data_IF_727701958684
#
_entry.id   IF_727701958684
#
_cell.length_a   1.000
_cell.length_b   1.000
_cell.length_c   1.000
_cell.angle_alpha   90.00
_cell.angle_beta   90.00
_cell.angle_gamma   90.00
#
_symmetry.space_group_name_H-M   'P 1'
#
loop_
_entity.id
_entity.type
_entity.pdbx_description
1 polymer ?
#
# COMPACT_ATOMS: atom_id res chain seq x y z
N UNK A 1 28.52 -41.95 -2.84
CA UNK A 1 27.15 -41.51 -3.46
C UNK A 1 27.13 -40.62 -2.65
N UNK A 2 27.29 -39.52 -3.19
CA UNK A 2 27.29 -37.98 -2.82
C UNK A 2 26.31 -37.01 -2.63
N UNK A 3 24.98 -37.08 -1.66
CA UNK A 3 23.90 -36.43 -1.45
C UNK A 3 24.36 -34.74 -2.19
N UNK A 4 23.10 -34.06 -3.15
CA UNK A 4 23.53 -32.81 -3.81
C UNK A 4 23.52 -31.95 -2.62
N UNK A 5 24.78 -31.09 -2.72
CA UNK A 5 24.49 -29.83 -2.07
C UNK A 5 24.20 -28.37 -2.54
N UNK A 6 22.43 -28.38 -1.67
CA UNK A 6 22.01 -27.43 -1.63
C UNK A 6 22.01 -25.63 -2.02
N UNK A 7 22.49 -25.15 -3.20
CA UNK A 7 23.18 -24.14 -3.44
C UNK A 7 21.96 -22.86 -2.61
N UNK A 8 22.54 -22.80 -1.31
CA UNK A 8 22.12 -21.51 -0.76
C UNK A 8 22.30 -20.30 -1.72
N UNK A 9 21.09 -20.03 -2.33
CA UNK A 9 20.69 -18.40 -3.14
C UNK A 9 21.59 -17.30 -2.08
N UNK A 10 22.95 -16.23 -2.59
CA UNK A 10 23.28 -15.26 -2.17
C UNK A 10 22.02 -14.40 -1.72
N UNK A 11 22.23 -13.59 -0.41
CA UNK A 11 21.42 -12.40 0.34
C UNK A 11 21.51 -11.64 -1.32
N UNK A 12 22.54 -11.37 -2.02
CA UNK A 12 22.56 -10.43 -3.12
C UNK A 12 21.90 -10.63 -3.89
N UNK A 13 21.59 -11.59 -4.57
CA UNK A 13 20.70 -11.80 -5.23
C UNK A 13 19.29 -11.65 -5.18
N UNK A 14 18.55 -11.87 -3.94
CA UNK A 14 17.25 -11.75 -3.25
C UNK A 14 17.21 -10.10 -3.48
N UNK A 15 18.38 -9.47 -2.62
CA UNK A 15 18.07 -8.03 -2.87
C UNK A 15 17.66 -7.18 -4.21
N UNK A 16 18.86 -7.54 -5.16
CA UNK A 16 19.11 -7.35 -6.63
C UNK A 16 17.11 -7.96 -7.04
N UNK A 17 16.69 -8.53 -7.36
CA UNK A 17 15.31 -8.86 -7.59
C UNK A 17 14.31 -8.50 -6.60
N UNK A 18 14.14 -7.62 -5.79
CA UNK A 18 13.80 -6.95 -4.83
C UNK A 18 13.54 -5.17 -5.69
N UNK A 19 14.93 -4.83 -5.60
CA UNK A 19 14.80 -3.69 -6.36
C UNK A 19 14.26 -3.79 -7.42
N UNK A 20 14.89 -4.70 -8.36
CA UNK A 20 14.13 -4.44 -9.61
C UNK A 20 12.62 -4.58 -9.91
N UNK A 21 12.33 -5.19 -9.22
CA UNK A 21 10.69 -5.54 -8.69
C UNK A 21 9.77 -4.24 -8.53
N UNK A 22 10.50 -3.76 -7.47
CA UNK A 22 10.21 -1.98 -6.93
C UNK A 22 10.48 -1.01 -8.59
N UNK A 23 11.33 -1.26 -8.75
CA UNK A 23 11.63 -0.41 -10.27
C UNK A 23 10.54 -0.57 -11.41
N UNK A 24 9.76 -1.83 -11.57
CA UNK A 24 9.14 -2.19 -12.96
C UNK A 24 8.06 -1.30 -12.41
N UNK A 25 7.43 -1.40 -11.12
CA UNK A 25 6.11 -0.56 -10.47
C UNK A 25 6.42 0.84 -10.31
N UNK A 26 7.81 1.41 -10.71
CA UNK A 26 7.71 2.58 -10.78
C UNK A 26 8.40 3.30 -9.58
N UNK A 27 8.69 2.29 -8.53
CA UNK A 27 9.61 3.14 -7.34
C UNK A 27 10.68 2.98 -7.19
N UNK A 28 11.34 4.28 -7.03
CA UNK A 28 13.10 4.40 -7.38
C UNK A 28 13.29 4.60 -5.94
N UNK A 29 14.76 3.80 -5.86
CA UNK A 29 15.56 4.26 -4.11
C UNK A 29 16.63 5.32 -4.64
N UNK A 30 16.36 6.43 -5.07
CA UNK A 30 16.82 7.40 -5.67
C UNK A 30 16.35 8.71 -5.76
N UNK A 31 16.86 9.94 -5.61
CA UNK A 31 16.45 11.15 -5.77
C UNK A 31 15.97 11.51 -7.65
N UNK A 32 15.05 12.21 -7.67
CA UNK A 32 14.97 13.09 -8.97
C UNK A 32 15.05 14.07 -9.33
N UNK A 33 15.65 14.67 -10.30
CA UNK A 33 15.75 16.23 -10.53
C UNK A 33 14.45 17.43 -10.11
N UNK A 34 12.88 16.10 -10.27
CA UNK A 34 12.36 16.84 -10.24
C UNK A 34 11.56 17.44 -8.87
N UNK A 35 12.34 16.88 -7.70
CA UNK A 35 12.05 16.91 -6.73
C UNK A 35 12.33 18.99 -6.69
N UNK A 36 10.65 19.32 -5.73
CA UNK A 36 11.05 20.55 -5.49
C UNK A 36 11.34 21.49 -4.04
N UNK A 37 11.63 22.90 -4.55
CA UNK A 37 12.73 23.19 -3.65
C UNK A 37 11.75 23.22 -2.11
N UNK A 38 10.68 23.64 -2.49
CA UNK A 38 10.13 24.17 -1.15
C UNK A 38 10.04 23.12 -0.26
N UNK A 39 9.90 21.57 -0.67
CA UNK A 39 10.26 20.14 0.23
C UNK A 39 11.50 20.22 0.81
N UNK A 40 12.85 20.82 0.20
CA UNK A 40 14.28 20.43 0.46
C UNK A 40 13.98 21.90 1.85
N UNK A 41 13.17 22.62 1.76
CA UNK A 41 12.98 23.94 3.02
C UNK A 41 12.57 23.21 3.75
N UNK A 42 10.87 22.90 3.41
CA UNK A 42 10.33 21.92 4.64
C UNK A 42 11.25 20.64 5.24
N UNK A 43 12.00 19.99 4.50
CA UNK A 43 12.95 19.52 5.48
C UNK A 43 14.37 20.20 6.64
N UNK A 44 14.86 20.66 5.66
CA UNK A 44 15.40 21.45 6.38
C UNK A 44 15.00 22.52 7.36
N UNK A 45 13.75 22.51 7.85
CA UNK A 45 12.72 23.32 8.83
C UNK A 45 12.69 22.35 9.90
N UNK A 46 12.00 21.10 9.48
CA UNK A 46 11.47 20.31 10.27
C UNK A 46 12.79 19.50 10.89
N UNK A 47 14.36 19.74 10.67
CA UNK A 47 15.11 19.41 11.35
C UNK A 47 15.97 20.87 12.39
N UNK A 48 15.22 21.76 12.12
CA UNK A 48 15.44 22.40 12.97
C UNK A 48 14.93 22.78 14.41
N UNK A 49 15.46 23.15 15.84
CA UNK A 49 15.29 23.32 17.13
C UNK A 49 16.12 21.79 17.39
N UNK A 50 15.71 22.27 18.84
CA UNK A 50 16.68 20.86 19.49
C UNK A 50 15.67 20.98 21.31
N UNK A 51 14.91 20.14 21.12
CA UNK A 51 13.67 19.92 22.50
C UNK A 51 14.61 18.66 22.74
N UNK A 52 15.41 18.53 23.86
CA UNK A 52 15.34 16.99 24.40
C UNK A 52 14.08 16.65 25.37
N UNK A 53 13.95 15.54 24.93
CA UNK A 53 12.48 14.63 25.41
C UNK A 53 12.21 14.98 27.26
N UNK A 54 11.79 15.86 27.48
CA UNK A 54 11.25 16.79 28.07
C UNK A 54 10.58 15.63 29.52
N UNK A 55 9.80 14.68 29.47
CA UNK A 55 9.54 13.51 30.29
C UNK A 55 9.65 12.21 29.26
N UNK A 56 10.35 11.14 30.10
CA UNK A 56 10.60 10.50 30.09
C UNK A 56 10.21 9.12 29.28
N UNK A 57 10.37 9.37 27.91
CA UNK A 57 9.48 8.76 26.81
C UNK A 57 9.03 7.30 27.00
N UNK A 58 10.50 6.75 27.65
CA UNK A 58 9.61 4.91 28.32
C UNK A 58 10.83 4.95 29.82
N UNK A 59 12.54 5.35 30.00
CA UNK A 59 13.19 5.52 30.70
C UNK A 59 13.80 7.34 30.65
N UNK A 60 14.98 6.87 31.56
CA UNK A 60 15.43 8.45 32.49
C UNK A 60 16.46 8.54 31.04
N UNK A 61 17.00 9.79 30.53
CA UNK A 61 17.72 10.46 28.99
C UNK A 61 18.94 9.68 29.73
N UNK A 62 19.40 9.69 30.99
CA UNK A 62 20.51 9.35 31.16
C UNK A 62 21.20 7.81 31.15
N UNK A 63 20.39 7.10 31.09
CA UNK A 63 19.83 5.94 30.67
C UNK A 63 20.07 5.09 29.53
N UNK A 64 19.73 5.96 28.29
CA UNK A 64 19.89 5.57 27.14
C UNK A 64 21.45 4.98 26.46
N UNK A 65 22.29 5.51 27.21
CA UNK A 65 23.66 4.30 26.65
C UNK A 65 23.82 3.12 27.67
N UNK A 66 23.27 3.23 28.43
CA UNK A 66 23.18 1.51 29.21
C UNK A 66 22.27 0.89 28.18
N UNK A 67 21.28 1.44 27.83
CA UNK A 67 20.34 0.81 27.14
C UNK A 67 21.27 0.76 25.70
N UNK A 68 21.39 1.26 25.05
CA UNK A 68 22.04 1.02 23.54
C UNK A 68 23.28 -0.19 23.75
N UNK A 69 23.41 -0.31 24.56
CA UNK A 69 24.77 -0.94 25.19
C UNK A 69 24.32 -2.27 25.49
N UNK A 70 23.00 -2.43 26.63
CA UNK A 70 22.33 -3.54 26.25
C UNK A 70 21.87 -4.37 24.80
N UNK A 71 20.96 -3.18 24.14
CA UNK A 71 20.15 -4.06 23.04
C UNK A 71 21.35 -4.52 21.85
N UNK A 72 22.82 -3.94 22.05
CA UNK A 72 23.81 -4.51 20.97
C UNK A 72 23.54 -6.26 20.37
N UNK A 73 23.13 -7.01 21.44
CA UNK A 73 23.04 -7.97 21.16
C UNK A 73 21.90 -8.66 21.53
N UNK A 74 20.65 -8.06 21.66
CA UNK A 74 19.38 -8.52 21.06
C UNK A 74 18.42 -8.43 19.96
N UNK A 75 17.12 -8.59 20.32
CA UNK A 75 16.42 -9.26 18.80
C UNK A 75 15.45 -7.39 18.52
N UNK A 76 14.82 -7.56 17.43
CA UNK A 76 14.25 -6.49 17.02
C UNK A 76 13.34 -6.49 17.78
N UNK A 77 12.40 -6.70 18.87
CA UNK A 77 11.52 -6.59 19.52
C UNK A 77 12.07 -5.76 20.32
N UNK A 78 13.27 -5.95 21.40
CA UNK A 78 13.98 -5.00 21.89
C UNK A 78 14.09 -3.87 21.62
N UNK A 79 14.48 -3.65 20.33
CA UNK A 79 15.22 -2.52 19.69
C UNK A 79 13.93 -1.43 19.31
N UNK A 80 12.99 -1.89 19.01
CA UNK A 80 11.59 -1.57 18.74
C UNK A 80 10.86 -0.89 19.92
N UNK A 81 10.80 -1.78 21.11
CA UNK A 81 10.29 -1.28 22.71
C UNK A 81 11.14 -0.16 22.94
N UNK A 82 12.40 -0.22 23.10
CA UNK A 82 13.80 0.45 23.92
C UNK A 82 14.16 1.49 23.38
N UNK A 83 14.51 1.68 21.96
CA UNK A 83 15.01 2.59 21.00
C UNK A 83 14.20 3.24 20.21
N UNK A 84 13.03 2.73 19.59
CA UNK A 84 12.25 3.16 18.71
C UNK A 84 11.18 4.25 19.37
N UNK A 85 11.29 4.29 20.48
CA UNK A 85 10.57 5.13 21.34
C UNK A 85 11.25 6.90 21.14
N UNK A 86 12.70 6.64 21.16
CA UNK A 86 13.47 7.75 21.51
C UNK A 86 13.99 8.56 19.81
N UNK A 87 13.62 8.00 18.92
CA UNK A 87 13.65 7.66 16.98
C UNK A 87 12.78 8.64 16.84
N UNK A 88 11.49 8.15 16.69
CA UNK A 88 9.98 8.02 16.42
C UNK A 88 9.14 7.75 17.57
N UNK A 89 8.84 9.17 18.28
CA UNK A 89 8.10 9.13 19.59
C UNK A 89 6.99 8.63 19.09
N UNK A 90 6.01 7.78 20.04
CA UNK A 90 4.25 8.19 19.51
C UNK A 90 4.09 9.13 19.75
N UNK A 91 3.00 9.32 18.58
CA UNK A 91 1.84 10.64 18.63
C UNK A 91 0.83 10.88 19.86
N UNK A 92 0.41 9.58 20.09
CA UNK A 92 -0.76 8.91 21.51
C UNK A 92 0.02 9.84 22.84
N UNK A 93 0.98 8.81 22.96
CA UNK A 93 1.48 9.25 24.38
C UNK A 93 2.02 10.23 24.62
N UNK A 94 2.45 11.67 23.52
CA UNK A 94 2.90 13.29 23.28
C UNK A 94 1.52 13.63 23.65
N UNK A 95 0.06 13.13 23.07
CA UNK A 95 -0.38 13.64 23.37
C UNK A 95 -1.39 13.69 24.75
N UNK A 96 -1.26 12.33 25.50
CA UNK A 96 -2.04 12.03 26.78
C UNK A 96 -0.52 12.92 28.07
N UNK A 97 0.67 12.96 27.47
CA UNK A 97 1.12 13.86 27.97
C UNK A 97 1.42 15.11 28.11
N UNK A 98 -0.02 15.54 27.35
CA UNK A 98 -0.57 16.85 27.84
C UNK A 98 -0.07 18.00 26.20
N UNK A 99 0.40 17.20 25.09
CA UNK A 99 0.78 17.98 24.11
C UNK A 99 -0.72 17.95 23.26
N UNK A 100 -1.21 19.35 22.69
CA UNK A 100 -1.90 20.05 22.11
C UNK A 100 -1.58 19.99 20.80
N UNK A 101 -2.49 19.37 20.07
CA UNK A 101 -2.86 19.41 18.45
C UNK A 101 -2.81 18.18 17.95
N UNK A 102 -2.56 16.72 18.44
CA UNK A 102 -2.21 16.09 18.27
C UNK A 102 -3.52 15.02 17.62
N UNK A 103 -4.86 15.36 17.99
CA UNK A 103 -5.96 14.70 18.48
C UNK A 103 -6.26 13.85 16.39
N UNK A 104 -5.93 14.78 15.91
CA UNK A 104 -6.42 14.22 14.74
C UNK A 104 -5.48 12.73 14.53
N UNK A 105 -3.89 12.65 14.67
CA UNK A 105 -2.59 12.04 14.47
C UNK A 105 -3.03 10.79 14.87
N UNK A 106 -3.39 9.26 14.11
CA UNK A 106 -3.42 8.39 14.91
C UNK A 106 -1.66 7.38 14.17
N UNK A 107 -1.78 6.44 15.37
CA UNK A 107 -0.27 5.24 15.34
C UNK A 107 -0.89 4.32 15.02
N UNK A 108 -0.20 3.20 14.51
CA UNK A 108 -0.27 1.87 14.41
C UNK A 108 1.20 0.68 14.35
N UNK A 109 1.32 -0.25 15.04
CA UNK A 109 2.52 -0.11 15.52
C UNK A 109 2.03 -2.26 14.80
N UNK A 110 3.39 -2.53 13.89
CA UNK A 110 3.27 -3.60 13.49
C UNK A 110 2.11 -4.46 12.83
N UNK A 111 1.12 -3.14 12.35
CA UNK A 111 0.38 -3.41 11.65
C UNK A 111 -0.07 -3.73 10.48
N UNK A 112 -0.69 -4.94 9.61
CA UNK A 112 -0.50 -4.87 8.07
C UNK A 112 -1.15 -4.28 7.61
N UNK A 113 -1.10 -4.04 6.55
CA UNK A 113 -1.93 -2.71 5.62
C UNK A 113 -2.61 -3.78 4.59
N UNK A 114 -3.65 -4.17 4.88
CA UNK A 114 -4.96 -4.97 4.70
C UNK A 114 -5.78 -4.39 3.31
N UNK A 115 -5.89 -2.94 3.26
CA UNK A 115 -6.98 -2.30 2.90
C UNK A 115 -6.07 -2.10 1.56
N UNK A 116 -4.47 -2.21 1.39
CA UNK A 116 -3.90 -1.93 0.25
C UNK A 116 -3.13 -2.67 -1.11
N UNK A 117 -3.98 -2.70 -1.96
CA UNK A 117 -3.21 -3.57 -3.00
C UNK A 117 -1.41 -3.21 -2.85
N UNK A 118 -0.69 -3.99 -2.77
CA UNK A 118 0.72 -4.14 -2.90
C UNK A 118 1.30 -3.66 -4.14
N UNK A 119 2.49 -2.85 -4.31
CA UNK A 119 3.58 -2.66 -5.82
C UNK A 119 4.06 -3.12 -5.63
N UNK A 120 4.22 -4.49 -6.32
CA UNK A 120 5.59 -4.88 -6.73
C UNK A 120 5.93 -6.25 -5.61
N UNK A 121 6.09 -5.73 -4.15
CA UNK A 121 6.55 -6.68 -2.88
C UNK A 121 5.03 -7.41 -2.15
N UNK A 122 5.46 -7.96 -1.41
CA UNK A 122 4.30 -8.17 0.01
C UNK A 122 3.76 -6.99 0.20
N UNK A 123 2.52 -7.21 1.13
CA UNK A 123 1.82 -6.38 1.90
C UNK A 123 2.60 -5.31 2.72
N UNK A 124 2.41 -4.43 2.94
CA UNK A 124 3.22 -3.62 3.83
C UNK A 124 3.04 -3.97 5.06
N UNK A 125 3.54 -4.27 5.83
CA UNK A 125 3.84 -4.30 8.28
C UNK A 125 4.81 -3.36 8.47
N UNK A 126 4.47 -2.35 8.15
CA UNK A 126 5.54 -1.65 8.98
C UNK A 126 5.67 -1.87 10.44
N UNK A 127 6.93 -1.80 11.69
CA UNK A 127 7.21 -1.59 12.47
C UNK A 127 6.53 -0.98 12.99
N UNK A 128 6.77 0.29 12.90
CA UNK A 128 5.77 1.74 13.16
C UNK A 128 5.34 2.86 11.61
N UNK A 129 3.94 3.39 12.01
CA UNK A 129 3.38 4.22 11.26
C UNK A 129 2.05 4.80 11.77
N UNK A 130 2.54 5.96 11.66
CA UNK A 130 1.39 7.58 11.65
C UNK A 130 1.12 7.63 10.73
N UNK A 131 -0.15 8.68 10.81
CA UNK A 131 -1.30 8.93 9.92
C UNK A 131 -2.29 9.81 10.25
N UNK A 132 -3.33 9.84 9.71
CA UNK A 132 -4.39 10.75 10.19
C UNK A 132 -5.84 9.90 10.72
N UNK A 133 -5.91 10.35 11.71
CA UNK A 133 -7.33 9.41 12.42
C UNK A 133 -8.63 8.82 11.22
N UNK A 134 -9.14 8.44 11.45
CA UNK A 134 -10.28 8.29 10.53
C UNK A 134 -11.43 9.40 11.36
N UNK A 135 -11.56 9.44 13.06
CA UNK A 135 -12.11 10.83 13.61
C UNK A 135 -11.09 11.81 13.01
N UNK A 136 -11.05 12.12 12.22
CA UNK A 136 -9.96 13.46 12.04
C UNK A 136 -10.98 14.36 10.77
N UNK A 137 -11.43 13.46 10.27
CA UNK A 137 -12.17 13.80 9.10
C UNK A 137 -14.02 14.10 9.63
N UNK A 138 -14.99 14.70 9.04
CA UNK A 138 -15.65 15.15 9.30
C UNK A 138 -16.93 13.86 8.85
N UNK A 139 -18.34 13.37 9.08
CA UNK A 139 -19.23 12.57 8.51
C UNK A 139 -19.12 12.20 6.82
N UNK A 140 -19.52 13.50 6.34
CA UNK A 140 -19.74 14.02 5.21
C UNK A 140 -18.16 13.88 4.21
N UNK A 141 -17.08 13.83 4.76
CA UNK A 141 -15.78 13.81 4.24
C UNK A 141 -15.34 12.40 4.31
N UNK A 142 -15.77 11.49 4.95
CA UNK A 142 -15.41 10.25 5.23
C UNK A 142 -16.45 9.28 4.51
N UNK A 143 -18.40 10.05 4.07
CA UNK A 143 -18.90 9.03 2.97
C UNK A 143 -18.66 9.09 2.17
N UNK A 144 -17.79 10.44 1.61
CA UNK A 144 -17.18 10.79 0.10
C UNK A 144 -15.90 9.28 0.24
N UNK A 145 -15.22 9.48 1.19
CA UNK A 145 -13.99 9.12 1.04
C UNK A 145 -13.91 7.48 0.94
N UNK A 146 -15.28 7.00 1.47
CA UNK A 146 -15.79 5.35 2.07
C UNK A 146 -16.20 4.76 0.32
N UNK A 147 -16.63 5.82 -0.47
CA UNK A 147 -17.13 6.12 -1.87
C UNK A 147 -16.34 6.29 -2.83
N UNK A 148 -15.04 6.90 -2.29
CA UNK A 148 -13.78 6.38 -3.18
C UNK A 148 -12.62 5.47 -3.14
N UNK A 149 -12.71 5.27 -1.83
CA UNK A 149 -11.53 4.42 -1.50
C UNK A 149 -12.07 2.90 -2.48
N UNK A 150 -11.14 2.03 -3.08
CA UNK A 150 -10.57 0.57 -3.38
C UNK A 150 -8.90 -0.05 -3.05
N UNK A 151 -8.59 -0.81 -2.94
CA UNK A 151 -7.47 -0.90 -2.76
C UNK A 151 -6.54 -0.69 -3.78
N UNK A 152 -6.48 -0.10 -5.06
CA UNK A 152 -5.92 0.50 -5.97
C UNK A 152 -5.57 1.69 -5.59
N UNK A 153 -6.90 2.40 -4.65
CA UNK A 153 -6.53 4.14 -4.06
C UNK A 153 -7.39 4.17 -2.61
N UNK A 154 -6.29 3.90 -2.00
CA UNK A 154 -6.59 3.40 -0.42
C UNK A 154 -6.83 4.91 0.19
N UNK A 155 -7.67 4.86 1.27
CA UNK A 155 -7.75 6.18 2.32
C UNK A 155 -7.21 6.15 3.51
N UNK A 156 -7.71 4.77 3.85
CA UNK A 156 -7.46 3.83 5.24
C UNK A 156 -6.44 2.48 5.09
N UNK A 157 -5.84 2.46 5.74
CA UNK A 157 -4.66 0.76 5.68
C UNK A 157 -4.82 0.10 6.80
N UNK A 158 -4.81 0.84 8.01
CA UNK A 158 -5.89 -0.29 9.03
C UNK A 158 -7.07 0.39 9.92
N UNK A 159 -7.43 -0.59 10.46
CA UNK A 159 -9.18 0.37 11.35
C UNK A 159 -9.22 1.98 11.05
N UNK A 160 -7.97 2.59 12.06
CA UNK A 160 -8.03 4.09 12.27
C UNK A 160 -7.13 5.06 11.12
N UNK A 161 -6.14 4.30 10.28
CA UNK A 161 -5.02 4.93 9.87
C UNK A 161 -5.46 4.87 8.87
N UNK A 162 -5.61 6.44 8.21
CA UNK A 162 -6.02 7.02 7.34
C UNK A 162 -4.53 7.77 6.79
N UNK A 163 -4.07 8.31 5.56
CA UNK A 163 -3.56 8.58 4.76
C UNK A 163 -2.28 8.71 5.44
N UNK A 164 -1.28 7.55 5.41
CA UNK A 164 -0.33 7.55 6.74
C UNK A 164 1.03 8.51 5.80
N UNK A 165 1.40 8.92 6.70
CA UNK A 165 2.59 10.37 6.22
C UNK A 165 4.10 10.02 7.16
N UNK A 166 4.14 8.98 8.00
CA UNK A 166 5.38 8.60 8.85
C UNK A 166 5.60 7.02 8.84
N UNK A 167 6.04 6.01 8.47
CA UNK A 167 6.51 5.28 8.52
C UNK A 167 7.99 4.74 8.61
N UNK A 168 8.15 3.63 9.84
CA UNK A 168 9.34 3.21 10.72
C UNK A 168 9.60 1.83 10.26
N UNK A 169 10.69 1.29 10.04
CA UNK A 169 11.21 0.11 10.46
C UNK A 169 12.70 -0.25 10.68
N UNK A 170 12.47 -0.66 12.27
CA UNK A 170 13.67 -0.55 13.02
C UNK A 170 14.12 -2.34 12.31
N UNK A 171 15.63 -2.06 12.48
CA UNK A 171 16.76 -3.43 11.79
C UNK A 171 17.60 -3.98 12.42
N UNK A 172 17.55 -4.62 13.23
CA UNK A 172 19.10 -5.35 13.98
C UNK A 172 20.60 -5.49 12.59
N UNK A 173 21.50 -4.57 13.25
CA UNK A 173 22.77 -5.08 12.45
C UNK A 173 22.89 -4.11 11.17
N UNK A 174 23.79 -3.91 10.17
CA UNK A 174 23.74 -2.98 9.08
C UNK A 174 22.99 -3.30 7.50
N UNK A 175 23.44 -4.94 7.89
CA UNK A 175 22.45 -5.68 6.53
C UNK A 175 20.45 -5.22 7.01
N UNK A 176 20.37 -4.80 7.68
CA UNK A 176 19.20 -4.42 8.45
C UNK A 176 18.92 -4.00 8.35
N UNK A 177 19.56 -2.27 8.07
CA UNK A 177 19.40 -0.71 7.72
C UNK A 177 18.69 -0.98 5.95
N UNK A 178 18.96 -1.62 4.99
CA UNK A 178 19.15 -1.47 3.75
C UNK A 178 17.51 -2.49 3.56
N UNK A 179 17.63 -3.52 4.55
CA UNK A 179 16.29 -3.63 4.48
C UNK A 179 15.44 -3.28 4.40
N UNK A 180 15.17 -2.62 5.75
CA UNK A 180 14.67 -1.24 5.99
C UNK A 180 14.16 -0.37 5.58
N UNK A 181 14.99 -0.12 4.84
CA UNK A 181 15.05 1.14 3.78
C UNK A 181 14.13 0.65 2.73
N UNK A 182 14.06 -0.74 1.81
CA UNK A 182 13.44 -0.89 0.94
C UNK A 182 12.07 -1.13 1.83
N UNK A 183 11.69 -1.83 2.39
CA UNK A 183 10.32 -2.11 3.27
C UNK A 183 9.84 -0.10 3.49
N UNK A 184 10.62 0.19 3.71
CA UNK A 184 10.20 2.00 3.90
C UNK A 184 10.10 2.41 2.84
N UNK A 185 10.41 2.41 1.87
CA UNK A 185 10.65 3.02 0.48
C UNK A 185 8.97 2.57 -0.45
N UNK A 186 9.10 1.17 -0.55
CA UNK A 186 7.56 0.11 -0.84
C UNK A 186 6.41 0.87 0.08
N UNK A 187 6.11 1.04 1.12
CA UNK A 187 5.24 1.42 2.17
C UNK A 187 4.62 3.08 1.84
N UNK A 188 5.68 4.10 1.53
CA UNK A 188 5.96 4.97 1.35
C UNK A 188 5.47 5.59 0.20
N UNK A 189 5.61 4.40 -1.14
CA UNK A 189 5.08 4.66 -2.33
C UNK A 189 3.50 4.57 -2.64
N UNK A 190 3.24 3.47 -1.93
CA UNK A 190 1.90 3.11 -1.50
C UNK A 190 1.13 4.30 -0.99
N UNK A 191 1.88 4.67 0.43
CA UNK A 191 1.04 5.95 0.77
C UNK A 191 1.20 7.06 0.04
N UNK A 192 2.20 7.56 -1.08
CA UNK A 192 2.40 8.85 -1.40
C UNK A 192 1.46 8.47 -2.73
N UNK A 193 1.28 7.56 -3.06
CA UNK A 193 0.02 7.11 -4.25
C UNK A 193 -1.48 7.24 -3.97
N UNK A 194 -1.40 7.25 -2.52
CA UNK A 194 -2.80 7.03 -2.26
C UNK A 194 -3.37 8.68 -2.04
N UNK A 195 -2.41 9.76 -1.74
CA UNK A 195 -2.61 11.13 -1.61
C UNK A 195 -2.70 11.87 -3.30
N UNK A 196 -1.66 11.15 -4.08
CA UNK A 196 -1.83 11.74 -5.46
C UNK A 196 -2.83 11.29 -6.25
N UNK A 197 -3.43 10.18 -6.02
CA UNK A 197 -4.83 9.11 -7.04
C UNK A 197 -5.69 10.20 -6.36
N UNK A 198 -5.73 10.59 -4.64
CA UNK A 198 -7.11 11.32 -4.85
C UNK A 198 -7.14 12.60 -5.43
N UNK A 199 -6.42 12.94 -5.51
CA UNK A 199 -6.24 14.58 -6.24
C UNK A 199 -6.81 14.39 -7.48
N UNK A 200 -5.50 13.41 -8.08
CA UNK A 200 -6.02 12.97 -9.68
C UNK A 200 -7.27 12.63 -9.80
N UNK A 201 -7.90 11.96 -9.07
CA UNK A 201 -9.39 11.26 -9.24
C UNK A 201 -10.67 12.45 -8.58
N UNK A 202 -10.00 13.74 -7.96
CA UNK A 202 -10.91 14.82 -8.01
C UNK A 202 -11.09 15.51 -8.61
N UNK A 203 -9.54 15.87 -9.31
CA UNK A 203 -9.60 17.10 -9.81
C UNK A 203 -9.15 17.17 -11.34
N UNK A 204 -7.96 16.30 -11.62
CA UNK A 204 -8.30 15.29 -12.87
C UNK A 204 -6.57 15.64 -12.72
N UNK A 205 -5.76 14.57 -13.35
CA UNK A 205 -4.48 14.79 -13.41
C UNK A 205 -3.73 15.82 -13.87
N UNK A 206 -4.42 16.31 -14.81
CA UNK A 206 -3.32 17.24 -15.63
C UNK A 206 -4.07 19.25 -14.96
N UNK A 207 -5.04 18.78 -13.71
CA UNK A 207 -5.04 20.01 -12.97
C UNK A 207 -3.70 20.70 -12.26
N UNK A 208 -4.15 22.00 -12.29
CA UNK A 208 -3.27 22.71 -11.29
C UNK A 208 -3.15 22.14 -9.66
N UNK A 209 -3.74 22.09 -9.05
CA UNK A 209 -3.67 21.44 -7.64
C UNK A 209 -3.27 19.99 -7.74
N UNK A 210 -3.26 19.03 -8.58
CA UNK A 210 -2.62 17.82 -8.85
C UNK A 210 -1.06 17.89 -9.17
N UNK A 211 -1.17 18.71 -10.03
CA UNK A 211 0.67 18.87 -10.76
C UNK A 211 1.16 19.95 -9.54
N UNK A 212 0.48 20.29 -8.39
CA UNK A 212 1.15 21.29 -7.52
C UNK A 212 1.88 20.44 -6.54
N UNK A 213 1.57 19.24 -6.02
CA UNK A 213 1.34 17.56 -5.35
C UNK A 213 3.10 17.35 -5.84
N UNK A 214 2.79 17.43 -7.29
CA UNK A 214 4.01 16.54 -7.59
C UNK A 214 5.41 17.04 -7.74
N UNK A 215 6.16 16.14 -7.61
CA UNK A 215 7.78 16.90 -6.56
C UNK A 215 7.77 17.15 -5.10
N UNK A 216 6.71 17.07 -4.61
CA UNK A 216 6.55 17.50 -3.07
C UNK A 216 6.61 15.94 -2.55
N UNK A 217 7.19 16.17 -1.03
CA UNK A 217 7.32 15.28 -0.55
C UNK A 217 6.16 14.85 0.48
N UNK A 218 5.65 14.03 0.54
CA UNK A 218 4.10 14.01 0.96
C UNK A 218 4.35 12.69 2.45
N UNK A 219 5.21 11.66 2.18
CA UNK A 219 5.88 11.02 2.92
C UNK A 219 7.02 10.80 3.99
N UNK A 220 7.19 10.42 5.24
CA UNK A 220 8.38 10.06 5.64
C UNK A 220 8.60 9.34 6.23
N UNK A 221 9.91 8.76 5.98
CA UNK A 221 10.11 7.27 6.62
C UNK A 221 11.72 7.18 7.41
N UNK A 222 11.79 6.43 8.56
CA UNK A 222 12.81 6.46 9.41
C UNK A 222 13.12 5.03 9.60
N UNK A 223 14.45 4.51 8.86
CA UNK A 223 15.22 3.19 9.27
C UNK A 223 16.25 3.77 10.72
N UNK A 224 16.27 2.27 11.32
CA UNK A 224 16.90 2.74 12.53
C UNK A 224 17.60 1.59 13.10
N UNK A 225 18.73 1.49 13.26
CA UNK A 225 19.15 0.57 14.25
C UNK A 225 19.72 0.67 15.95
N UNK A 226 20.36 -0.11 16.03
CA UNK A 226 20.34 0.84 17.84
C UNK A 226 22.05 1.77 17.61
N UNK A 227 22.61 1.74 16.54
CA UNK A 227 23.63 2.91 16.30
C UNK A 227 23.08 3.70 15.79
N UNK A 228 22.31 3.49 14.33
CA UNK A 228 22.45 4.83 13.50
C UNK A 228 20.83 5.27 13.03
N UNK A 229 21.06 6.14 12.70
CA UNK A 229 19.08 6.51 12.19
C UNK A 229 19.31 6.77 10.64
N UNK A 230 18.47 6.69 9.40
CA UNK A 230 18.35 7.08 8.35
C UNK A 230 16.51 7.82 8.16
N UNK A 231 16.92 9.48 8.14
CA UNK A 231 15.61 9.86 7.59
C UNK A 231 15.49 10.13 6.33
N UNK A 232 14.13 10.12 5.11
CA UNK A 232 13.94 10.24 4.28
C UNK A 232 12.76 10.81 3.42
N UNK A 233 12.51 11.52 2.72
CA UNK A 233 10.92 11.88 2.00
C UNK A 233 10.37 11.28 0.65
N UNK A 234 9.52 11.48 0.92
CA UNK A 234 9.32 10.43 -0.22
C UNK A 234 8.10 11.09 -1.05
N UNK A 235 8.10 11.01 -2.45
CA UNK A 235 7.28 11.81 -3.32
C UNK A 235 7.24 11.33 -4.72
N UNK A 236 6.00 11.68 -5.29
CA UNK A 236 5.77 11.57 -6.97
C UNK A 236 6.26 12.48 -8.04
N UNK A 237 6.20 12.11 -9.41
CA UNK A 237 6.50 12.91 -10.57
C UNK A 237 5.88 11.97 -11.55
N UNK A 238 5.33 12.98 -12.30
CA UNK A 238 4.41 12.15 -13.24
C UNK A 238 5.70 11.46 -14.18
N UNK A 239 4.90 10.08 -14.77
CA UNK A 239 6.08 8.84 -15.91
C UNK A 239 6.25 9.88 -17.67
N UNK A 240 6.98 9.91 -18.02
CA UNK A 240 7.50 10.40 -19.03
C UNK A 240 7.27 9.40 -20.08
N UNK A 241 6.76 7.68 -19.85
CA UNK A 241 6.77 7.22 -20.49
C UNK A 241 5.34 6.83 -20.37
N UNK A 242 4.51 6.50 -21.45
CA UNK A 242 3.04 6.54 -21.65
C UNK A 242 3.07 4.37 -21.77
N UNK A 243 3.73 3.71 -21.30
CA UNK A 243 3.80 2.34 -21.17
C UNK A 243 2.86 1.80 -20.03
N UNK A 244 2.13 1.70 -20.71
CA UNK A 244 0.14 0.94 -20.11
C UNK A 244 0.65 -0.74 -20.20
N UNK A 245 1.53 -1.13 -19.00
CA UNK A 245 1.40 -2.43 -18.19
C UNK A 245 0.31 -3.06 -17.48
N UNK A 246 -0.62 -3.21 -18.48
CA UNK A 246 -1.61 -4.18 -17.58
C UNK A 246 -2.70 -3.35 -17.23
N UNK A 247 -4.08 -2.52 -17.46
CA UNK A 247 -5.38 -3.04 -17.21
C UNK A 247 -5.65 -1.23 -16.73
N UNK A 248 -4.61 -0.91 -16.14
CA UNK A 248 -4.98 0.80 -15.24
C UNK A 248 -5.50 1.67 -16.16
N UNK A 249 -7.15 1.46 -16.66
CA UNK A 249 -6.96 2.56 -17.44
C UNK A 249 -7.64 3.90 -16.57
N UNK A 250 -7.54 4.75 -15.60
CA UNK A 250 -7.89 5.52 -15.12
C UNK A 250 -7.00 6.40 -13.34
N UNK A 251 -5.60 5.90 -13.66
CA UNK A 251 -4.70 6.53 -12.87
C UNK A 251 -3.50 7.41 -13.44
N UNK A 252 -3.08 7.71 -13.29
CA UNK A 252 -2.15 9.08 -13.67
C UNK A 252 -0.91 7.74 -13.17
N UNK A 253 0.12 7.33 -14.74
CA UNK A 253 1.04 6.95 -14.26
C UNK A 253 2.26 7.75 -13.71
N UNK A 254 2.65 7.73 -12.04
CA UNK A 254 2.87 8.34 -11.45
C UNK A 254 4.30 7.28 -11.04
N UNK A 255 5.50 7.86 -10.85
CA UNK A 255 6.78 7.82 -10.68
C UNK A 255 6.81 7.75 -9.22
N UNK A 256 7.54 7.24 -8.21
CA UNK A 256 7.61 7.43 -6.39
C UNK A 256 9.25 7.34 -6.25
N UNK A 257 9.57 8.43 -5.84
CA UNK A 257 11.35 8.88 -5.52
C UNK A 257 11.57 8.85 -4.16
N UNK A 258 12.54 9.04 -3.80
CA UNK A 258 13.15 8.91 -2.27
C UNK A 258 13.75 9.75 -2.68
N UNK A 259 13.76 10.82 -1.38
CA UNK A 259 14.67 11.72 -1.04
C UNK A 259 15.62 11.94 0.55
N UNK A 260 16.89 11.70 0.55
CA UNK A 260 17.66 11.49 1.41
C UNK A 260 17.64 12.49 2.12
N UNK A 261 17.27 13.18 3.68
CA UNK A 261 17.02 13.93 3.88
C UNK A 261 18.14 14.26 5.28
N UNK A 262 18.49 13.03 6.23
CA UNK A 262 19.41 12.87 7.00
C UNK A 262 19.86 11.98 7.40
N UNK A 263 21.09 12.03 8.17
CA UNK A 263 21.66 10.47 9.00
C UNK A 263 22.05 10.57 10.21
N UNK A 264 21.63 9.95 11.06
CA UNK A 264 22.28 10.56 12.64
C UNK A 264 23.00 9.31 13.26
N UNK A 265 23.73 9.57 14.42
CA UNK A 265 23.98 8.34 14.99
C UNK A 265 23.59 8.79 16.58
N UNK A 266 23.34 7.51 16.84
CA UNK A 266 22.69 7.15 18.33
C UNK A 266 23.83 7.01 19.10
N UNK A 267 24.79 6.51 19.05
CA UNK A 267 25.57 6.53 19.94
C UNK A 267 27.51 7.16 19.72
N UNK A 268 27.65 7.44 18.13
CA UNK A 268 29.06 8.11 18.24
C UNK A 268 28.92 9.98 18.77
N UNK A 269 29.61 10.39 18.80
CA UNK A 269 29.80 11.53 19.62
C UNK A 269 29.55 11.94 20.76
N UNK A 270 29.73 11.27 21.37
CA UNK A 270 28.97 11.53 22.56
C UNK A 270 27.06 11.70 22.80
N UNK A 271 26.91 11.08 21.74
CA UNK A 271 25.39 11.04 21.21
C UNK A 271 25.02 12.55 20.97
N UNK A 272 25.73 13.49 20.41
CA UNK A 272 25.34 14.71 20.07
C UNK A 272 23.91 14.66 19.38
N UNK A 273 23.61 13.50 18.81
CA UNK A 273 22.75 13.88 17.63
C UNK A 273 21.78 12.73 18.27
N UNK A 274 21.05 12.16 19.33
CA UNK A 274 20.50 10.71 19.49
C UNK A 274 18.93 11.26 19.85
N UNK A 275 19.02 12.90 19.62
CA UNK A 275 17.50 13.06 19.92
C UNK A 275 17.39 13.80 18.34
N UNK A 276 18.01 14.05 17.34
CA UNK A 276 17.35 14.73 16.19
C UNK A 276 16.34 14.35 15.32
N UNK A 277 16.48 12.81 15.00
CA UNK A 277 15.47 12.01 14.77
C UNK A 277 13.96 12.47 15.45
N UNK A 278 14.16 12.40 17.21
CA UNK A 278 12.75 12.54 18.06
C UNK A 278 12.62 13.50 17.44
N UNK A 279 12.99 14.70 17.42
CA UNK A 279 13.07 16.32 17.28
C UNK A 279 12.13 16.28 15.57
N UNK A 280 12.93 15.79 14.64
CA UNK A 280 12.50 15.74 13.44
C UNK A 280 10.86 15.24 13.22
N UNK A 281 10.29 14.21 13.70
CA UNK A 281 9.05 13.72 14.03
C UNK A 281 8.50 14.10 15.00
N UNK A 282 8.60 15.04 16.33
CA UNK A 282 7.95 15.87 16.70
C UNK A 282 7.50 16.63 15.66
N UNK A 283 8.24 17.47 14.95
CA UNK A 283 8.12 18.87 14.24
C UNK A 283 7.41 18.46 13.22
N UNK A 284 7.24 17.13 12.13
CA UNK A 284 6.18 16.60 11.46
C UNK A 284 4.91 16.76 12.14
N UNK A 285 4.86 16.07 13.25
CA UNK A 285 3.44 16.16 13.53
C UNK A 285 3.10 17.62 14.08
N UNK A 286 3.59 18.59 14.89
CA UNK A 286 3.44 19.94 14.84
C UNK A 286 3.11 20.69 13.38
N UNK A 287 3.92 20.62 12.01
CA UNK A 287 3.74 21.00 11.67
C UNK A 287 3.76 20.67 10.35
N UNK A 288 3.76 19.27 9.69
CA UNK A 288 3.57 19.15 8.82
C UNK A 288 1.81 18.20 8.68
N UNK A 289 1.80 17.44 9.64
CA UNK A 289 0.41 16.78 10.11
C UNK A 289 -0.64 16.97 9.73
N UNK A 290 -1.14 19.14 10.31
CA UNK A 290 -1.90 19.79 10.23
C UNK A 290 -2.42 20.25 8.64
N UNK A 291 -1.59 20.36 8.02
CA UNK A 291 -1.19 21.17 6.84
C UNK A 291 -1.47 19.84 5.77
N UNK A 292 -1.31 18.38 6.42
CA UNK A 292 -1.48 17.41 5.64
C UNK A 292 -2.76 16.88 5.43
N UNK A 293 -3.65 16.97 6.88
CA UNK A 293 -5.10 17.00 7.06
C UNK A 293 -5.68 17.88 5.98
N UNK A 294 -5.52 19.06 6.33
CA UNK A 294 -6.26 19.95 5.62
C UNK A 294 -5.84 20.13 4.06
N UNK A 295 -4.86 19.73 3.65
CA UNK A 295 -4.98 19.74 1.91
C UNK A 295 -5.73 18.25 1.60
N UNK A 296 -5.88 17.15 2.24
CA UNK A 296 -6.59 16.09 2.02
C UNK A 296 -7.99 16.38 2.45
N UNK A 297 -8.46 17.20 3.20
CA UNK A 297 -9.90 17.88 3.17
C UNK A 297 -10.25 18.56 2.01
N UNK A 298 -9.52 19.42 1.82
CA UNK A 298 -9.65 20.50 0.48
C UNK A 298 -9.86 19.67 -0.54
N UNK A 299 -9.25 18.34 -0.93
CA UNK A 299 -9.24 17.43 -2.09
C UNK A 299 -11.03 16.67 -2.23
N UNK A 300 -11.15 16.15 -0.70
CA UNK A 300 -12.54 15.66 -0.44
C UNK A 300 -12.99 16.37 -0.56
N UNK A 301 -13.32 17.25 0.16
CA UNK A 301 -14.41 18.94 0.42
C UNK A 301 -15.03 19.11 -1.40
N UNK A 302 -13.63 19.29 -2.48
CA UNK A 302 -14.11 19.34 -3.88
C UNK A 302 -14.64 18.20 -4.62
N UNK A 303 -14.88 16.89 -4.06
CA UNK A 303 -15.36 15.60 -4.58
C UNK A 303 -17.10 15.94 -4.56
N UNK A 304 -17.42 15.17 -6.21
CA UNK A 304 -18.56 14.92 -6.42
C UNK A 304 -19.56 14.86 -4.91
N UNK A 305 -20.91 14.78 -4.64
CA UNK A 305 -21.52 14.10 -4.23
C UNK A 305 -21.54 12.62 -4.36
N UNK A 306 -21.59 11.48 -3.50
CA UNK A 306 -22.07 10.61 -3.59
C UNK A 306 -23.17 10.07 -4.08
N UNK A 307 -23.22 9.79 -5.56
CA UNK A 307 -24.53 9.38 -5.68
C UNK A 307 -24.65 7.99 -5.13
N UNK A 308 -25.90 7.65 -4.23
CA UNK A 308 -26.16 6.48 -3.48
C UNK A 308 -25.76 5.29 -4.61
N UNK A 309 -24.75 4.20 -3.89
CA UNK A 309 -24.54 3.22 -4.41
C UNK A 309 -25.15 1.80 -3.91
N UNK A 310 -25.95 1.33 -5.50
CA UNK A 310 -26.81 0.13 -5.53
C UNK A 310 -25.79 -1.08 -5.30
N UNK A 311 -24.38 -0.66 -5.29
CA UNK A 311 -23.78 -1.81 -5.23
C UNK A 311 -22.88 -2.21 -3.77
N UNK A 312 -22.03 -3.50 -3.63
CA UNK A 312 -21.64 -3.82 -2.89
C UNK A 312 -20.29 -2.83 -2.02
N UNK A 313 -20.70 -2.34 -1.04
CA UNK A 313 -19.58 -1.77 -0.30
C UNK A 313 -18.13 -2.01 0.49
N UNK A 314 -17.44 -1.56 0.88
CA UNK A 314 -16.33 -1.95 1.96
C UNK A 314 -17.19 -2.57 3.25
N UNK A 315 -18.11 -1.45 3.83
CA UNK A 315 -19.19 -2.97 4.46
C UNK A 315 -19.42 -4.31 4.50
N UNK A 316 -19.51 -4.69 3.60
CA UNK A 316 -19.26 -6.01 3.26
C UNK A 316 -17.79 -6.81 3.34
N UNK A 317 -16.63 -6.41 3.88
CA UNK A 317 -15.53 -6.85 4.11
C UNK A 317 -15.45 -6.76 5.44
N UNK A 318 -16.32 -5.91 6.32
CA UNK A 318 -16.16 -5.75 7.49
C UNK A 318 -17.06 -6.73 8.26
N UNK A 319 -18.12 -7.08 7.48
CA UNK A 319 -19.05 -8.24 7.90
C UNK A 319 -18.09 -9.67 8.09
N UNK A 320 -17.01 -9.62 7.80
CA UNK A 320 -16.85 -10.96 7.48
C UNK A 320 -15.60 -11.18 8.72
N UNK A 321 -15.26 -10.54 9.23
CA UNK A 321 -14.71 -10.14 10.32
C UNK A 321 -15.24 -10.44 12.01
N UNK A 322 -16.52 -9.95 12.06
CA UNK A 322 -17.10 -9.87 13.42
C UNK A 322 -18.05 -11.45 13.48
N UNK A 323 -17.82 -12.42 12.59
CA UNK A 323 -18.48 -13.46 12.65
C UNK A 323 -18.40 -14.51 13.85
N UNK A 324 -16.80 -14.54 13.64
CA UNK A 324 -15.98 -15.94 14.62
C UNK A 324 -15.40 -15.24 15.78
N UNK A 325 -16.42 -13.97 16.53
CA UNK A 325 -15.57 -14.09 18.09
C UNK A 325 -17.16 -13.58 18.57
N UNK A 326 -18.33 -13.67 18.63
CA UNK A 326 -19.50 -13.42 19.54
C UNK A 326 -20.76 -14.76 19.75
N UNK A 327 -20.74 -15.65 20.47
CA UNK A 327 -21.74 -15.98 21.55
C UNK A 327 -21.35 -17.29 22.12
N UNK A 328 -21.86 -16.52 23.53
CA UNK A 328 -22.72 -17.08 24.45
C UNK A 328 -22.22 -18.56 25.15
N UNK A 329 -22.18 -18.81 26.43
CA UNK A 329 -22.63 -17.96 27.72
C UNK A 329 -22.48 -17.99 29.04
N UNK A 330 -22.76 -16.92 30.07
CA UNK A 330 -22.38 -17.14 31.45
C UNK A 330 -23.42 -18.09 31.75
N UNK A 331 -23.59 -18.81 32.46
CA UNK A 331 -25.05 -18.92 33.83
C UNK A 331 -23.96 -19.73 34.56
N UNK A 332 -24.60 -19.02 36.08
CA UNK A 332 -24.10 -18.96 37.80
C UNK A 332 -24.82 -20.53 38.38
N UNK A 333 -24.46 -21.03 39.03
CA UNK A 333 -24.47 -22.28 39.85
C UNK A 333 -24.11 -22.29 41.18
N UNK A 334 -24.02 -22.18 42.48
CA UNK A 334 -23.39 -22.77 43.89
C UNK A 334 -22.82 -23.70 44.44
N UNK A 335 -21.92 -23.84 45.46
CA UNK A 335 -22.01 -24.68 46.32
C UNK A 335 -22.00 -26.27 46.31
N UNK A 336 -20.68 -26.41 46.45
CA UNK A 336 -20.44 -27.96 47.28
C UNK A 336 -19.36 -28.39 47.05
N UNK A 337 -18.45 -28.56 48.14
CA UNK A 337 -17.00 -29.23 48.50
C UNK A 337 -17.45 -30.79 48.19
N UNK A 338 -16.75 -31.47 47.51
CA UNK A 338 -16.03 -32.85 47.73
C UNK A 338 -14.62 -33.43 46.88
N UNK A 339 -13.49 -33.61 47.92
CA UNK A 339 -12.54 -33.70 47.31
C UNK A 339 -12.51 -35.40 46.15
N UNK A 340 -12.18 -35.53 45.65
CA UNK A 340 -11.95 -36.75 44.57
C UNK A 340 -10.80 -36.76 43.35
N UNK A 341 -10.04 -36.70 43.75
CA UNK A 341 -8.55 -36.98 42.59
C UNK A 341 -9.06 -37.98 40.81
N UNK A 342 -9.35 -37.17 40.01
CA UNK A 342 -9.56 -37.49 39.28
C UNK A 342 -8.67 -37.25 37.71
N UNK A 343 -8.23 -38.43 36.66
CA UNK A 343 -7.08 -38.50 35.99
C UNK A 343 -7.01 -37.17 35.33
N UNK A 344 -6.34 -36.73 34.52
CA UNK A 344 -6.67 -35.81 33.55
C UNK A 344 -7.02 -36.13 31.99
N UNK A 345 -7.74 -35.46 31.69
CA UNK A 345 -8.55 -35.48 30.39
C UNK A 345 -7.78 -35.06 29.56
N UNK A 346 -7.75 -35.68 28.27
CA UNK A 346 -6.08 -35.10 27.18
C UNK A 346 -6.95 -33.77 27.51
N UNK A 347 -5.55 -32.89 26.84
CA UNK A 347 -5.85 -31.42 26.86
C UNK A 347 -6.07 -31.04 25.76
N UNK A 348 -7.40 -30.20 25.81
CA UNK A 348 -8.05 -29.29 24.23
C UNK A 348 -7.17 -28.88 23.47
N UNK A 349 -5.72 -28.91 23.86
CA UNK A 349 -4.45 -28.25 22.63
C UNK A 349 -4.42 -29.33 21.70
N UNK A 350 -4.69 -30.71 21.88
CA UNK A 350 -4.54 -31.44 21.08
C UNK A 350 -6.04 -32.09 19.98
N UNK A 351 -7.13 -32.00 20.87
CA UNK A 351 -8.07 -31.81 19.74
C UNK A 351 -8.55 -30.73 18.88
N UNK A 352 -8.36 -29.28 19.51
CA UNK A 352 -7.93 -28.17 18.71
C UNK A 352 -7.43 -28.34 17.36
N UNK A 353 -5.93 -28.73 17.56
CA UNK A 353 -4.77 -29.22 16.64
C UNK A 353 -5.78 -30.17 15.42
N UNK A 354 -6.03 -31.05 15.98
CA UNK A 354 -6.94 -32.25 15.09
C UNK A 354 -7.99 -31.57 14.42
N UNK A 355 -8.69 -30.29 14.90
CA UNK A 355 -9.95 -29.65 14.20
C UNK A 355 -9.00 -28.43 13.11
N UNK A 356 -8.24 -27.77 13.58
CA UNK A 356 -7.16 -27.34 12.89
C UNK A 356 -6.53 -28.09 11.62
N UNK A 357 -6.12 -29.28 12.13
CA UNK A 357 -6.05 -29.80 10.79
C UNK A 357 -6.83 -30.32 9.65
N UNK A 358 -8.34 -30.77 10.01
CA UNK A 358 -9.41 -31.03 9.36
C UNK A 358 -10.07 -29.83 8.82
N UNK A 359 -10.14 -28.83 9.06
CA UNK A 359 -10.34 -27.35 8.45
C UNK A 359 -9.51 -26.94 7.34
N UNK A 360 -8.04 -26.76 7.94
CA UNK A 360 -6.92 -26.56 6.78
C UNK A 360 -6.85 -27.69 5.54
N UNK A 361 -7.46 -28.91 5.61
CA UNK A 361 -7.68 -29.72 4.87
C UNK A 361 -8.95 -29.48 4.00
N UNK A 362 -9.90 -28.93 4.40
CA UNK A 362 -11.44 -28.55 4.10
C UNK A 362 -11.11 -27.24 3.06
N UNK A 363 -10.17 -26.08 3.83
CA UNK A 363 -9.83 -24.70 3.22
C UNK A 363 -8.77 -25.28 1.57
N UNK A 364 -8.01 -26.26 1.83
CA UNK A 364 -6.95 -26.22 0.86
C UNK A 364 -8.29 -27.15 -0.25
N UNK A 365 -8.86 -28.47 0.00
CA UNK A 365 -9.99 -28.13 -0.84
C UNK A 365 -11.03 -26.82 -1.43
N UNK A 366 -11.75 -26.20 -1.03
CA UNK A 366 -12.01 -25.66 -1.77
C UNK A 366 -11.36 -24.37 -2.64
N UNK A 367 -9.77 -24.29 -2.51
CA UNK A 367 -8.84 -23.45 -2.76
C UNK A 367 -8.90 -24.29 -4.11
N UNK A 368 -8.87 -25.45 -4.30
CA UNK A 368 -8.07 -26.37 -5.66
C UNK A 368 -9.66 -26.61 -6.41
N UNK A 369 -11.18 -26.26 -5.95
CA UNK A 369 -12.59 -26.02 -6.48
C UNK A 369 -12.42 -24.75 -6.66
N UNK A 370 -11.96 -23.73 -6.44
CA UNK A 370 -12.57 -22.43 -6.99
C UNK A 370 -10.84 -22.09 -7.88
N UNK A 371 -9.62 -22.82 -8.12
CA UNK A 371 -9.04 -22.94 -8.78
C UNK A 371 -9.38 -23.87 -10.39
N UNK A 372 -10.02 -25.16 -9.92
CA UNK A 372 -10.71 -25.48 -11.19
C UNK A 372 -11.54 -24.91 -11.83
N UNK A 373 -12.15 -24.37 -11.54
CA UNK A 373 -13.55 -23.24 -11.57
C UNK A 373 -13.27 -21.87 -12.50
N UNK A 374 -12.18 -21.59 -11.94
CA UNK A 374 -11.48 -20.30 -12.75
C UNK A 374 -10.68 -20.91 -14.18
N UNK A 375 -9.94 -22.02 -14.05
CA UNK A 375 -9.56 -22.86 -15.07
C UNK A 375 -10.77 -23.09 -16.50
N UNK A 376 -11.62 -23.60 -15.64
CA UNK A 376 -12.34 -24.03 -16.45
C UNK A 376 -13.47 -23.10 -17.60
N UNK A 377 -13.38 -22.18 -16.12
CA UNK A 377 -14.06 -20.93 -17.11
C UNK A 377 -13.40 -19.76 -18.49
N UNK A 378 -11.95 -20.14 -18.02
CA UNK A 378 -11.35 -19.19 -19.04
C UNK A 378 -11.12 -20.34 -20.40
N UNK A 379 -10.84 -21.78 -19.93
CA UNK A 379 -11.58 -22.81 -21.21
C UNK A 379 -12.59 -22.34 -22.45
N UNK A 380 -13.69 -22.42 -21.54
CA UNK A 380 -14.94 -21.71 -22.26
C UNK A 380 -14.77 -20.33 -22.85
N UNK A 381 -14.28 -18.78 -22.09
CA UNK A 381 -14.02 -18.00 -22.55
C UNK A 381 -12.64 -18.02 -24.34
N UNK A 382 -12.07 -18.70 -24.55
CA UNK A 382 -11.26 -19.34 -25.01
C UNK A 382 -11.94 -19.59 -26.44
N UNK A 383 -12.64 -21.04 -25.74
CA UNK A 383 -13.42 -21.46 -26.83
C UNK A 383 -14.67 -20.36 -27.52
N UNK A 384 -15.23 -19.91 -26.81
CA UNK A 384 -16.33 -18.71 -27.07
C UNK A 384 -15.44 -17.75 -28.11
N UNK A 385 -14.40 -17.32 -28.04
CA UNK A 385 -13.62 -16.56 -28.71
C UNK A 385 -13.13 -17.05 -30.02
N UNK A 386 -12.46 -18.58 -30.15
CA UNK A 386 -12.04 -18.93 -31.28
C UNK A 386 -13.60 -19.23 -32.31
N UNK A 387 -14.47 -19.55 -31.88
CA UNK A 387 -16.05 -19.93 -32.08
C UNK A 387 -16.65 -18.55 -32.93
N UNK A 388 -16.20 -17.09 -32.10
CA UNK A 388 -16.60 -15.91 -32.64
C UNK A 388 -15.75 -15.77 -33.60
N UNK A 389 -14.24 -15.96 -34.07
CA UNK A 389 -13.60 -15.78 -34.85
C UNK A 389 -13.76 -16.34 -36.31
N UNK A 390 -13.85 -17.62 -35.94
CA UNK A 390 -14.41 -18.57 -37.04
C UNK A 390 -15.44 -18.25 -37.63
N UNK A 391 -16.51 -17.84 -37.08
CA UNK A 391 -17.98 -17.14 -37.80
C UNK A 391 -17.56 -16.16 -38.22
N UNK A 392 -17.07 -15.16 -37.60
CA UNK A 392 -16.05 -13.65 -38.55
C UNK A 392 -15.49 -14.15 -39.65
N UNK A 393 -14.52 -14.98 -40.05
CA UNK A 393 -13.94 -15.30 -41.06
C UNK A 393 -14.86 -15.52 -42.34
N UNK A 394 -16.28 -16.75 -41.57
CA UNK A 394 -16.73 -17.66 -42.47
C UNK A 394 -17.58 -16.18 -43.17
N UNK A 395 -18.37 -15.08 -42.55
CA UNK A 395 -18.54 -14.04 -43.00
C UNK A 395 -17.95 -13.53 -43.72
N UNK A 396 -16.74 -13.05 -43.77
CA UNK A 396 -15.88 -12.21 -44.62
C UNK A 396 -15.39 -13.16 -45.93
N UNK A 397 -15.70 -14.51 -45.97
CA UNK A 397 -15.75 -14.93 -47.20
C UNK A 397 -16.92 -14.98 -47.90
N UNK A 398 -18.12 -14.84 -47.12
CA UNK A 398 -19.18 -14.63 -47.57
C UNK A 398 -19.01 -13.42 -48.63
N UNK A 399 -18.98 -12.31 -47.97
CA UNK A 399 -18.83 -11.20 -48.49
C UNK A 399 -18.25 -10.18 -49.24
N UNK A 400 -16.70 -11.42 -49.67
CA UNK A 400 -15.81 -11.51 -50.76
C UNK A 400 -16.27 -12.04 -52.18
N UNK A 401 -17.07 -13.14 -51.51
CA UNK A 401 -17.83 -13.81 -52.42
C UNK A 401 -18.77 -13.05 -53.04
N UNK A 402 -19.94 -12.50 -52.66
CA UNK A 402 -20.90 -11.82 -53.56
C UNK A 402 -20.26 -10.49 -53.67
N UNK A 403 -19.29 -9.94 -53.18
CA UNK A 403 -18.52 -8.97 -54.12
C UNK A 403 -18.11 -9.23 -55.40
N UNK A 404 -17.25 -10.48 -55.47
CA UNK A 404 -16.98 -10.83 -56.67
C UNK A 404 -18.32 -11.04 -57.59
N UNK A 405 -19.09 -11.76 -57.11
CA UNK A 405 -20.11 -12.04 -58.21
C UNK A 405 -20.81 -10.82 -58.58
N UNK A 406 -20.99 -9.68 -57.49
CA UNK A 406 -21.60 -8.68 -58.21
C UNK A 406 -20.86 -8.23 -59.27
N UNK A 407 -19.20 -7.83 -59.04
CA UNK A 407 -18.90 -7.40 -60.30
C UNK A 407 -18.94 -8.14 -61.55
N UNK A 408 -18.77 -9.32 -61.48
CA UNK A 408 -18.43 -10.17 -62.54
C UNK A 408 -20.33 -10.04 -63.43
N UNK A 409 -21.07 -9.81 -62.34
CA UNK A 409 -22.78 -10.01 -63.00
C UNK A 409 -22.43 -7.74 -63.32
N UNK A 410 -21.86 -6.90 -63.03
CA UNK A 410 -21.41 -5.77 -63.26
C UNK A 410 -21.08 -5.97 -64.66
N UNK A 411 -19.62 -6.35 -64.93
CA UNK A 411 -18.81 -6.82 -66.30
C UNK A 411 -19.80 -7.06 -67.31
N UNK A 412 -20.78 -8.08 -67.06
CA UNK A 412 -21.66 -8.21 -68.20
C UNK A 412 -22.06 -7.75 -68.41
N UNK A 413 -23.36 -6.86 -67.54
CA UNK A 413 -24.27 -5.55 -67.64
C UNK A 413 -23.02 -4.45 -68.38
N UNK A 414 -21.59 -4.24 -68.51
CA UNK A 414 -21.42 -3.23 -69.28
C UNK A 414 -21.17 -4.34 -70.49
N UNK A 415 -20.42 -5.35 -70.91
CA UNK A 415 -20.38 -5.91 -71.96
C UNK A 415 -21.83 -5.72 -72.57
N UNK A 416 -22.76 -6.15 -71.99
CA UNK A 416 -23.91 -5.63 -72.96
C UNK A 416 -24.56 -4.82 -73.67
N UNK A 417 -23.95 -3.72 -72.93
CA UNK A 417 -24.60 -2.09 -72.76
C UNK A 417 -23.21 -1.81 -73.85
N UNK A 418 -21.86 -2.31 -73.79
CA UNK A 418 -21.50 -1.93 -75.44
C UNK A 418 -21.85 -2.67 -76.50
N UNK A 419 -21.94 -3.97 -76.86
CA UNK A 419 -23.04 -4.49 -77.85
C UNK A 419 -24.06 -3.71 -78.62
N UNK A 420 -24.85 -2.84 -77.47
CA UNK A 420 -25.95 -2.41 -78.13
C UNK A 420 -25.16 -1.13 -79.50
N UNK A 421 -26.28 -1.61 -80.72
CA UNK A 421 -25.54 -0.51 -81.49
C UNK A 421 -26.72 0.85 -81.31
N UNK A 422 -25.74 1.81 -81.45
CA UNK A 422 -25.87 3.09 -81.27
C UNK A 422 -27.46 3.36 -82.36
N UNK A 423 -28.49 2.78 -82.26
CA UNK A 423 -29.63 3.07 -83.35
C UNK A 423 -30.04 4.27 -83.32
N UNK A 424 -29.47 5.53 -84.04
CA UNK A 424 -30.49 6.46 -84.67
C UNK A 424 -30.54 7.95 -83.60
N UNK A 425 -29.80 8.82 -84.25
CA UNK A 425 -30.10 10.55 -84.29
C UNK A 425 -30.73 10.41 -85.77
N UNK A 426 -31.80 10.45 -86.29
CA UNK A 426 -32.32 10.94 -87.54
C UNK A 426 -33.56 11.99 -87.21
N UNK A 427 -33.72 12.96 -86.79
CA UNK A 427 -34.76 13.95 -87.10
C UNK A 427 -33.97 15.59 -86.45
#
# INVERSE_FOLDING_TARGET
>A
MSAPISKRKSSSTHHSDKEQRLQQNGIHMKSSILLRAESKQLCSKLLEGNCEPTEFPCYPVEKIDDVLDRIHNLNESRLQRDVTPWVVPSAENLLFSGTAGLEGVGEEINAEWVRCQPMGLSRPKPDFAAGLRRSAFRREELEKLENYGTPQTPFYFTHDLCFPFLICEAKTGRIGIDQADTQNVHSASIATKAIISLYASTFGSQHEKTKDLLGRILVFTVSHNNRIVNLYGHYAVASTNGSASNGDEDGGHFQYFRYDIAMFSLSMYEGRERFKAYNFVRNLYRCFAPQHLQRIREAVGSMQEPVPRTGLSFAASDIILDEDNSQHGSEVTGSQENDGFKTPIEPASVSQKREMAKMRGQLDKLLQQLEQQRIESREQLEQQRNESKDEKERMERQMEQQRKESKDQMERLMDMVSRLPASRASC
#
